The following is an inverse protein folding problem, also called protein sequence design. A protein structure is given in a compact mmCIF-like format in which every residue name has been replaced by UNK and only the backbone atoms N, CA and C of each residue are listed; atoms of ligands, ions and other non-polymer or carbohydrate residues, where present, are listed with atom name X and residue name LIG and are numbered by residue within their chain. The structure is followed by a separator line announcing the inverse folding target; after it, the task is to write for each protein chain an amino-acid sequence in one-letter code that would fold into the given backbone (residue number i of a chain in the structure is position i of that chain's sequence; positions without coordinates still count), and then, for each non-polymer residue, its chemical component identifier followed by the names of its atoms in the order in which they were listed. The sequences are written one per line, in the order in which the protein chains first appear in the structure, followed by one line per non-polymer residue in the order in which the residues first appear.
data_IF_043057373822
#
_entry.id   IF_043057373822
#
_cell.length_a   1.000
_cell.length_b   1.000
_cell.length_c   1.000
_cell.angle_alpha   90.00
_cell.angle_beta   90.00
_cell.angle_gamma   90.00
#
_symmetry.space_group_name_H-M   'P 1'
#
loop_
_entity.id
_entity.type
_entity.pdbx_description
1 polymer ?
#
# COMPACT_ATOMS: atom_id res chain seq x y z
N UNK A 1 6.39 6.41 -11.48
CA UNK A 1 6.53 6.44 -9.79
C UNK A 1 7.85 6.29 -9.60
N UNK A 2 8.29 7.29 -7.90
CA UNK A 2 9.63 7.50 -8.12
C UNK A 2 10.05 7.24 -6.32
N UNK A 3 10.77 7.48 -6.02
CA UNK A 3 11.09 7.42 -4.46
C UNK A 3 10.95 8.53 -3.86
N UNK A 4 10.75 9.88 -4.27
CA UNK A 4 10.40 11.25 -3.98
C UNK A 4 9.11 11.26 -4.10
N UNK A 5 7.80 11.07 -4.92
CA UNK A 5 6.56 10.71 -5.24
C UNK A 5 5.93 9.53 -3.64
N UNK A 6 6.90 8.38 -3.76
CA UNK A 6 6.35 7.66 -2.97
C UNK A 6 6.50 8.67 -1.26
N UNK A 7 7.60 8.79 -0.79
CA UNK A 7 8.18 9.76 0.22
C UNK A 7 6.97 10.39 0.69
N UNK A 8 5.98 11.08 -0.70
CA UNK A 8 5.28 11.91 -0.31
C UNK A 8 3.67 11.20 0.53
N UNK A 9 3.09 10.40 -0.66
CA UNK A 9 2.49 9.62 -0.82
C UNK A 9 2.62 8.92 1.06
N UNK A 10 3.50 8.38 1.70
CA UNK A 10 3.63 8.19 3.14
C UNK A 10 3.27 9.30 3.84
N UNK A 11 3.65 10.25 3.56
CA UNK A 11 3.79 11.18 4.84
C UNK A 11 2.01 12.44 4.79
N UNK A 12 1.55 11.83 3.86
CA UNK A 12 0.39 12.20 3.30
C UNK A 12 -0.89 11.09 4.08
N UNK A 13 -0.27 9.99 3.97
CA UNK A 13 -1.34 9.00 4.64
C UNK A 13 -2.06 8.16 3.42
N UNK A 14 -1.56 8.08 2.22
CA UNK A 14 -2.27 7.81 1.37
C UNK A 14 -2.36 6.40 1.12
N UNK A 15 -1.49 5.59 1.20
CA UNK A 15 -1.61 4.13 1.54
C UNK A 15 -2.08 3.84 2.43
N UNK A 16 -3.11 3.03 2.12
CA UNK A 16 -4.08 2.43 3.46
C UNK A 16 -3.46 1.05 3.90
N UNK A 17 -2.66 0.04 2.67
CA UNK A 17 -2.23 -0.97 2.92
C UNK A 17 -0.65 -0.90 2.59
N UNK A 18 -0.02 -2.24 2.91
CA UNK A 18 0.84 -2.46 2.71
C UNK A 18 0.92 -2.44 1.23
N UNK A 19 -0.03 -3.46 0.58
CA UNK A 19 0.18 -3.85 -0.80
C UNK A 19 -0.06 -2.85 -1.49
N UNK A 20 -0.69 -1.64 -1.57
CA UNK A 20 -0.67 -0.42 -1.86
C UNK A 20 1.20 0.06 -2.15
N UNK A 21 1.42 -0.14 -1.31
CA UNK A 21 2.76 0.52 -0.90
C UNK A 21 3.66 -0.21 -1.57
N UNK A 22 3.81 -1.54 -2.03
CA UNK A 22 4.30 -2.38 -2.57
C UNK A 22 4.01 -2.41 -3.96
N UNK A 23 2.96 -2.14 -4.13
CA UNK A 23 2.49 -1.97 -5.90
C UNK A 23 3.28 -0.87 -6.59
N UNK A 24 3.28 0.38 -5.71
CA UNK A 24 4.41 1.13 -5.97
C UNK A 24 5.73 1.75 -5.89
N UNK A 25 5.96 1.03 -4.87
CA UNK A 25 8.00 0.21 -5.17
C UNK A 25 8.26 -0.53 -6.38
N UNK A 26 7.03 -1.61 -6.82
CA UNK A 26 7.66 -2.68 -7.94
C UNK A 26 7.23 -2.07 -9.11
N UNK A 27 6.50 -0.69 -9.36
CA UNK A 27 6.56 0.19 -10.31
C UNK A 27 7.48 1.20 -11.07
N UNK A 28 8.40 1.28 -9.62
CA UNK A 28 9.52 2.13 -10.31
C UNK A 28 10.52 1.42 -11.09
N UNK A 29 10.53 -0.08 -10.57
CA UNK A 29 11.48 -1.33 -10.76
C UNK A 29 10.99 -1.46 -12.60
N UNK A 30 9.74 -1.98 -12.68
CA UNK A 30 9.02 -2.24 -14.17
C UNK A 30 8.76 -1.18 -14.96
N UNK A 31 8.81 0.04 -14.73
CA UNK A 31 8.99 0.99 -15.31
C UNK A 31 10.17 1.36 -15.88
N UNK A 32 11.49 1.19 -14.77
CA UNK A 32 12.56 1.02 -15.78
C UNK A 32 13.04 0.09 -16.66
N UNK A 33 12.44 -1.17 -16.39
CA UNK A 33 12.68 -2.55 -16.81
C UNK A 33 11.80 -2.27 -18.19
N UNK A 34 10.79 -1.55 -18.17
CA UNK A 34 10.29 -1.37 -19.46
C UNK A 34 10.73 0.28 -20.84
N UNK A 35 11.16 1.01 -20.13
CA UNK A 35 11.81 1.95 -21.13
C UNK A 35 12.94 1.95 -21.35
N UNK A 36 13.59 1.06 -20.47
CA UNK A 36 15.34 0.82 -20.54
C UNK A 36 15.50 -0.48 -21.08
N UNK A 37 15.41 -0.83 -22.08
CA UNK A 37 15.10 -2.04 -23.05
C UNK A 37 16.56 -2.89 -23.39
N UNK A 38 17.55 -2.25 -23.69
CA UNK A 38 19.07 -2.83 -23.75
C UNK A 38 19.10 -3.29 -22.21
N UNK A 39 19.58 -4.86 -22.61
CA UNK A 39 19.83 -5.74 -21.06
C UNK A 39 21.04 -5.21 -20.45
N UNK A 40 21.84 -4.38 -21.42
CA UNK A 40 23.29 -4.26 -20.35
C UNK A 40 23.38 -2.79 -19.87
N UNK A 41 22.15 -2.42 -19.83
CA UNK A 41 21.58 -0.90 -19.84
C UNK A 41 21.93 -1.02 -17.82
N UNK A 42 23.06 0.24 -17.36
CA UNK A 42 22.87 0.39 -16.32
C UNK A 42 22.03 0.31 -14.97
N UNK A 43 20.71 1.16 -15.72
CA UNK A 43 19.69 1.28 -14.77
C UNK A 43 18.86 0.17 -14.71
N UNK A 44 19.08 -1.24 -15.65
CA UNK A 44 18.34 -2.43 -15.37
C UNK A 44 18.97 -3.15 -14.55
N UNK A 45 20.25 -3.04 -14.15
CA UNK A 45 21.08 -3.90 -13.32
C UNK A 45 20.98 -3.14 -12.25
N UNK A 46 20.81 -1.72 -11.49
CA UNK A 46 20.97 -1.64 -10.16
C UNK A 46 19.60 -0.88 -9.61
N UNK A 47 17.89 -1.28 -10.99
CA UNK A 47 16.66 -1.36 -10.29
C UNK A 47 16.60 -2.98 -9.76
N UNK A 48 17.38 -3.93 -10.74
CA UNK A 48 17.33 -5.23 -10.23
C UNK A 48 18.03 -5.44 -9.13
N UNK A 49 19.03 -5.07 -8.42
CA UNK A 49 20.12 -4.61 -7.00
C UNK A 49 18.67 -4.27 -6.09
N UNK A 50 18.36 -2.98 -5.98
CA UNK A 50 17.26 -2.30 -5.44
C UNK A 50 16.26 -2.96 -5.26
N UNK A 51 15.34 -3.82 -6.20
CA UNK A 51 14.35 -4.86 -5.97
C UNK A 51 14.42 -6.07 -5.33
N UNK A 52 15.79 -6.38 -5.40
CA UNK A 52 16.87 -7.65 -4.09
C UNK A 52 16.72 -7.31 -3.20
N UNK A 53 17.18 -6.22 -2.53
CA UNK A 53 17.45 -5.50 -1.48
C UNK A 53 15.89 -5.03 -0.88
N UNK A 54 14.63 -4.96 -1.59
CA UNK A 54 13.55 -4.48 -1.26
C UNK A 54 12.77 -5.76 -0.74
N UNK A 55 12.86 -6.47 -1.52
CA UNK A 55 11.99 -7.98 -1.27
C UNK A 55 12.64 -8.44 0.71
N UNK A 56 13.60 -8.37 0.62
CA UNK A 56 14.22 -8.62 2.12
C UNK A 56 13.83 -7.91 3.03
N UNK A 57 13.07 -6.34 2.81
CA UNK A 57 12.64 -5.39 3.79
C UNK A 57 11.35 -5.75 4.11
N UNK A 58 10.78 -6.06 2.71
CA UNK A 58 8.95 -6.00 2.21
C UNK A 58 8.36 -6.92 3.90
N UNK A 59 8.88 -7.87 4.18
CA UNK A 59 8.51 -9.09 5.08
C UNK A 59 8.48 -7.97 6.23
N UNK A 60 9.56 -7.42 7.09
CA UNK A 60 9.74 -6.71 7.78
C UNK A 60 8.53 -5.48 7.98
N UNK A 61 7.55 -5.12 7.13
CA UNK A 61 6.92 -4.09 6.97
C UNK A 61 5.14 -5.03 7.36
N UNK A 62 4.66 -4.45 8.56
CA UNK A 62 3.73 -4.94 9.20
C UNK A 62 2.61 -4.45 8.35
N UNK A 63 1.52 -5.63 8.73
CA UNK A 63 0.07 -5.42 7.63
C UNK A 63 -1.06 -4.81 8.25
N UNK A 64 -0.93 -3.45 8.08
CA UNK A 64 -1.78 -2.50 8.80
C UNK A 64 -3.11 -1.92 7.71
N UNK A 65 -4.09 -2.08 7.81
CA UNK A 65 -5.39 -1.65 6.97
C UNK A 65 -5.58 0.16 8.30
N UNK A 66 -5.48 1.13 7.15
CA UNK A 66 -5.44 2.48 7.66
C UNK A 66 -6.79 2.83 7.13
N UNK A 67 -7.47 3.17 8.12
CA UNK A 67 -9.05 3.44 7.84
C UNK A 67 -9.67 4.61 8.31
N UNK A 68 -9.93 5.72 7.39
CA UNK A 68 -10.31 7.01 7.75
C UNK A 68 -11.01 6.95 8.86
N UNK A 69 -10.99 8.17 9.93
CA UNK A 69 -11.10 7.94 11.26
C UNK A 69 -13.18 7.94 11.33
N UNK A 70 -13.39 8.97 10.27
CA UNK A 70 -15.29 9.28 10.26
C UNK A 70 -15.78 7.80 9.43
N UNK A 71 -14.68 7.16 8.90
CA UNK A 71 -15.32 5.62 8.99
C UNK A 71 -15.71 4.52 10.12
N UNK A 72 -14.67 4.64 10.66
CA UNK A 72 -14.83 3.98 11.60
C UNK A 72 -16.00 4.61 13.00
N UNK A 73 -15.87 6.05 13.04
CA UNK A 73 -16.81 6.89 14.03
C UNK A 73 -18.07 6.31 13.23
N UNK A 74 -18.71 6.08 11.83
CA UNK A 74 -19.68 5.95 11.66
C UNK A 74 -20.27 4.12 11.51
N UNK A 75 -19.29 3.53 11.77
CA UNK A 75 -19.52 2.22 11.91
C UNK A 75 -19.69 1.88 13.16
N UNK A 76 -18.91 2.35 13.94
CA UNK A 76 -19.04 2.64 15.63
C UNK A 76 -20.91 2.69 15.86
N UNK A 77 -21.21 3.78 15.28
CA UNK A 77 -22.50 4.45 15.28
C UNK A 77 -23.68 3.65 15.41
N UNK A 78 -23.59 3.02 14.23
CA UNK A 78 -24.22 1.71 13.44
C UNK A 78 -24.29 0.53 14.50
N UNK A 79 -23.45 0.49 15.18
CA UNK A 79 -22.98 -0.44 16.18
C UNK A 79 -23.90 -0.51 16.90
N UNK A 80 -24.16 0.30 17.46
CA UNK A 80 -24.84 0.77 18.94
C UNK A 80 -26.41 1.11 18.69
N UNK A 81 -26.48 1.85 17.65
CA UNK A 81 -28.17 2.03 16.92
C UNK A 81 -28.64 0.71 16.04
N UNK A 82 -28.01 -0.67 16.51
CA UNK A 82 -28.79 -2.04 15.51
C UNK A 82 -28.16 -2.96 16.54
N UNK A 83 -28.53 -3.15 17.80
CA UNK A 83 -28.56 -3.79 18.82
C UNK A 83 -30.36 -3.68 20.03
N UNK A 84 -31.32 -3.59 18.40
CA UNK A 84 -33.08 -2.92 19.54
C UNK A 84 -33.70 -3.74 18.59
N UNK A 85 -33.18 -4.66 17.57
CA UNK A 85 -34.25 -5.30 16.09
C UNK A 85 -34.52 -6.94 16.17
N UNK A 86 -34.09 -7.64 17.79
CA UNK A 86 -34.11 -9.02 17.75
C UNK A 86 -35.44 -9.62 18.89
N UNK A 87 -36.33 -8.56 18.96
CA UNK A 87 -37.16 -8.86 19.56
C UNK A 87 -38.60 -8.58 18.75
N UNK A 88 -39.22 -9.75 18.07
CA UNK A 88 -40.81 -9.89 17.78
C UNK A 88 -40.84 -10.57 16.47
N UNK A 89 -41.01 -11.89 16.35
CA UNK A 89 -42.24 -11.98 15.81
C UNK A 89 -43.03 -13.85 16.33
N UNK A 90 -44.39 -13.72 17.11
CA UNK A 90 -44.76 -14.92 17.43
C UNK A 90 -44.69 -16.43 16.62
#
# INVERSE_FOLDING_TARGET
MDLGTMTKKIKSLTYKSKTDFVQDLNLIWDNCLRYNQDMNHPLRRMANGMRKEAEKLIPLIPDLTVRPRAEVEAEERRKQNGGEEEGGDD
#
